data_IF_973349571048
#
_entry.id   IF_973349571048
#
_cell.length_a   1.000
_cell.length_b   1.000
_cell.length_c   1.000
_cell.angle_alpha   90.00
_cell.angle_beta   90.00
_cell.angle_gamma   90.00
#
_symmetry.space_group_name_H-M   'P 1'
#
loop_
_entity.id
_entity.type
_entity.pdbx_description
1 polymer ?
#
# COMPACT_ATOMS: atom_id res chain seq x y z
N UNK A 1 -16.08 -13.12 -6.16
CA UNK A 1 -15.39 -12.64 -5.56
C UNK A 1 -15.17 -11.59 -5.22
N UNK A 2 -15.27 -11.27 -3.78
CA UNK A 2 -15.41 -10.49 -3.21
C UNK A 2 -14.11 -9.74 -2.71
N UNK A 3 -14.00 -7.88 -3.25
CA UNK A 3 -12.66 -7.21 -2.82
C UNK A 3 -12.46 -7.30 -1.54
N UNK A 4 -11.87 -7.48 -0.28
CA UNK A 4 -12.23 -7.05 1.04
C UNK A 4 -10.74 -6.05 1.27
N UNK A 5 -11.18 -5.05 1.61
CA UNK A 5 -10.36 -4.15 1.51
C UNK A 5 -10.44 -4.10 3.79
N UNK A 6 -9.27 -4.36 4.17
CA UNK A 6 -8.52 -4.12 5.50
C UNK A 6 -8.26 -2.92 5.74
N UNK A 7 -9.12 -1.72 6.84
CA UNK A 7 -8.86 -0.50 6.69
C UNK A 7 -8.73 -0.51 8.56
N UNK A 8 -8.22 0.54 9.19
CA UNK A 8 -8.45 1.05 10.79
C UNK A 8 -9.33 2.31 10.92
N UNK A 9 -10.04 2.58 11.15
CA UNK A 9 -10.85 3.34 11.95
C UNK A 9 -10.23 4.37 12.51
N UNK A 10 -9.11 4.01 13.20
CA UNK A 10 -9.01 4.35 15.03
C UNK A 10 -7.36 4.80 14.51
N UNK A 11 -7.07 4.66 13.35
CA UNK A 11 -5.40 4.72 13.33
C UNK A 11 -5.22 6.42 13.52
N UNK A 12 -3.87 6.14 14.75
CA UNK A 12 -3.00 7.71 14.89
C UNK A 12 -2.39 8.08 13.35
N UNK A 13 -1.71 7.35 12.65
CA UNK A 13 -1.20 7.35 11.34
C UNK A 13 -2.11 8.42 10.36
N UNK A 14 -1.64 9.85 10.12
CA UNK A 14 -2.23 10.44 9.26
C UNK A 14 -2.29 10.31 7.80
N UNK A 15 -1.04 9.56 7.27
CA UNK A 15 -0.80 8.78 5.69
C UNK A 15 -1.79 7.57 6.28
N UNK A 16 -2.05 6.99 6.50
CA UNK A 16 -2.14 5.72 7.17
C UNK A 16 -4.16 6.04 6.43
N UNK A 17 -4.50 6.68 7.19
CA UNK A 17 -6.12 7.23 6.89
C UNK A 17 -5.78 7.72 5.56
N UNK A 18 -5.32 8.98 5.28
CA UNK A 18 -5.33 9.39 3.74
C UNK A 18 -5.44 7.90 2.71
N UNK A 19 -4.22 7.34 2.61
CA UNK A 19 -3.81 6.14 1.54
C UNK A 19 -5.38 5.26 1.74
N UNK A 20 -5.85 4.84 2.95
CA UNK A 20 -7.13 4.41 3.24
C UNK A 20 -8.35 4.70 2.37
N UNK A 21 -8.57 6.03 2.49
CA UNK A 21 -9.60 6.97 1.99
C UNK A 21 -9.23 6.86 0.24
N UNK A 22 -7.86 6.96 -0.08
CA UNK A 22 -7.91 6.72 -1.15
C UNK A 22 -8.09 5.62 -2.01
N UNK A 23 -8.07 5.04 -1.67
CA UNK A 23 -8.27 3.14 -2.10
C UNK A 23 -9.54 3.18 -1.84
N UNK A 24 -10.99 3.21 -0.92
CA UNK A 24 -11.88 3.60 -1.32
C UNK A 24 -12.61 4.39 -1.92
N UNK A 25 -12.11 5.52 -2.64
CA UNK A 25 -12.57 6.28 -3.65
C UNK A 25 -12.08 6.27 -4.96
N UNK A 26 -11.19 5.44 -5.08
CA UNK A 26 -10.73 4.76 -6.31
C UNK A 26 -11.91 3.17 -6.72
N UNK A 27 -11.86 2.79 -5.32
CA UNK A 27 -12.48 1.30 -5.95
C UNK A 27 -14.20 1.79 -6.32
N UNK A 28 -14.52 2.97 -5.34
CA UNK A 28 -15.85 3.61 -5.88
C UNK A 28 -16.04 4.17 -7.43
N UNK A 29 -14.85 4.71 -7.49
CA UNK A 29 -14.55 5.65 -8.85
C UNK A 29 -14.73 4.27 -9.66
N UNK A 30 -14.13 3.11 -9.82
CA UNK A 30 -13.87 2.08 -10.67
C UNK A 30 -15.08 1.37 -10.88
N UNK A 31 -16.18 1.62 -9.73
CA UNK A 31 -17.86 0.63 -10.01
C UNK A 31 -17.24 -0.63 -9.29
N UNK A 32 -16.42 -0.49 -8.37
CA UNK A 32 -15.72 -2.19 -8.13
C UNK A 32 -16.36 -2.41 -6.62
N UNK A 33 -17.19 -3.54 -6.28
CA UNK A 33 -17.63 -3.90 -5.35
C UNK A 33 -16.50 -4.19 -4.54
N UNK A 34 -16.54 -3.72 -3.17
CA UNK A 34 -15.55 -3.81 -1.77
C UNK A 34 -15.85 -3.83 -0.64
N UNK A 35 -15.49 -4.95 -0.06
CA UNK A 35 -16.34 -5.17 1.92
C UNK A 35 -15.26 -3.81 2.50
N UNK A 36 -15.43 -3.26 2.81
CA UNK A 36 -14.15 -2.27 4.09
C UNK A 36 -14.46 -3.28 5.24
N UNK A 37 -13.02 -3.71 6.28
CA UNK A 37 -13.10 -4.20 7.07
C UNK A 37 -12.70 -3.70 7.90
N UNK A 38 -13.33 -2.98 8.76
CA UNK A 38 -12.13 -1.90 9.75
C UNK A 38 -11.78 -3.20 11.27
N UNK A 39 -10.49 -3.29 11.43
CA UNK A 39 -9.71 -4.15 12.28
C UNK A 39 -10.04 -3.58 13.62
N UNK A 40 -9.80 -2.49 13.84
CA UNK A 40 -10.05 -1.55 14.61
C UNK A 40 -11.29 -1.73 15.97
N UNK A 41 -12.61 -2.48 14.83
CA UNK A 41 -13.57 -2.29 15.75
C UNK A 41 -13.99 -3.46 16.81
N UNK A 42 -14.80 -3.36 17.67
CA UNK A 42 -14.15 -4.54 18.99
C UNK A 42 -15.13 -6.00 18.28
N UNK A 43 -14.63 -6.74 18.67
CA UNK A 43 -15.11 -8.05 17.97
C UNK A 43 -14.19 -8.71 16.40
N UNK A 44 -13.25 -7.61 15.71
CA UNK A 44 -12.50 -7.39 14.63
C UNK A 44 -11.14 -8.20 14.55
N UNK A 45 -11.07 -8.84 15.77
CA UNK A 45 -9.38 -9.67 16.46
C UNK A 45 -9.31 -10.07 15.42
N UNK A 46 -9.97 -11.06 14.76
CA UNK A 46 -9.85 -12.66 14.13
C UNK A 46 -9.15 -11.95 12.75
N UNK A 47 -9.97 -10.70 12.05
CA UNK A 47 -9.75 -10.17 10.69
C UNK A 47 -7.88 -9.65 10.94
N UNK A 48 -8.17 -8.36 12.10
CA UNK A 48 -6.70 -7.63 12.23
C UNK A 48 -5.51 -9.07 12.07
N UNK A 49 -5.81 -10.31 12.97
CA UNK A 49 -4.61 -11.67 13.05
C UNK A 49 -4.58 -11.79 11.73
N UNK A 50 -5.64 -12.20 10.69
CA UNK A 50 -5.60 -12.59 9.27
C UNK A 50 -4.89 -11.83 8.08
N UNK A 51 -5.20 -10.41 8.37
CA UNK A 51 -4.16 -9.42 7.91
C UNK A 51 -2.78 -9.51 8.21
N UNK A 52 -2.37 -9.70 9.82
CA UNK A 52 -1.28 -9.75 9.92
C UNK A 52 -0.54 -10.96 9.60
N UNK A 53 -1.21 -11.78 9.33
CA UNK A 53 -0.80 -13.21 8.90
C UNK A 53 -0.52 -13.41 7.57
N UNK A 54 -1.69 -12.85 6.49
CA UNK A 54 -1.48 -13.39 5.27
C UNK A 54 -1.08 -11.98 4.83
N UNK A 55 -1.05 -11.19 4.96
CA UNK A 55 -0.41 -9.76 3.85
C UNK A 55 1.32 -9.83 4.52
N UNK A 56 2.16 -9.57 3.30
CA UNK A 56 3.46 -9.57 2.70
C UNK A 56 4.27 -8.52 3.52
N UNK A 57 4.36 -8.07 4.24
CA UNK A 57 5.17 -7.66 5.64
C UNK A 57 6.80 -7.17 4.87
N UNK A 58 6.62 -6.47 3.75
CA UNK A 58 8.13 -6.50 2.94
C UNK A 58 8.68 -5.31 4.28
N UNK A 59 8.85 -4.43 4.39
CA UNK A 59 9.67 -3.58 4.91
C UNK A 59 9.27 -2.91 6.90
N UNK A 60 8.23 -3.41 7.20
CA UNK A 60 7.68 -3.32 8.36
C UNK A 60 7.61 -4.69 9.16
N UNK A 61 7.75 -4.38 10.53
CA UNK A 61 7.18 -5.61 11.64
C UNK A 61 5.99 -6.36 11.64
N UNK A 62 4.93 -5.32 11.14
CA UNK A 62 3.90 -5.98 10.95
C UNK A 62 3.18 -4.82 9.89
N UNK A 63 2.67 -5.38 8.97
CA UNK A 63 1.88 -4.80 7.86
C UNK A 63 0.62 -3.43 8.50
N UNK A 64 0.80 -2.60 7.71
CA UNK A 64 -0.10 -1.33 8.06
C UNK A 64 -0.97 -1.62 7.36
N UNK A 65 -2.24 -0.95 7.72
CA UNK A 65 -3.39 -0.63 6.46
C UNK A 65 -3.15 0.86 5.34
N UNK A 66 -4.09 0.40 4.60
CA UNK A 66 -4.80 -0.27 3.46
C UNK A 66 -3.82 -1.62 2.79
N UNK A 67 -4.97 -2.89 3.63
CA UNK A 67 -4.40 -4.16 2.85
C UNK A 67 -5.63 -4.58 2.32
N UNK A 68 -4.74 -5.25 0.58
CA UNK A 68 -6.18 -5.40 -0.06
C UNK A 68 -6.20 -7.09 -0.18
N UNK A 69 -6.98 -7.57 -0.33
CA UNK A 69 -7.34 -8.96 -0.22
C UNK A 69 -8.70 -9.09 -1.64
N UNK A 70 -8.65 -10.17 -1.99
CA UNK A 70 -9.60 -10.82 -3.13
C UNK A 70 -9.66 -12.25 -2.45
N UNK A 71 -11.06 -12.16 -2.06
CA UNK A 71 -11.74 -13.24 -0.85
C UNK A 71 -11.08 -13.46 0.30
N UNK A 72 -9.95 -14.41 -0.19
CA UNK A 72 -8.84 -15.00 0.53
C UNK A 72 -7.49 -14.97 0.57
N UNK A 73 -7.51 -14.00 -0.89
CA UNK A 73 -5.88 -14.39 -1.62
C UNK A 73 -5.21 -12.87 -1.70
N UNK A 74 -4.56 -12.75 -0.70
CA UNK A 74 -3.62 -11.29 -0.68
C UNK A 74 -3.04 -11.00 -2.30
N UNK A 75 -3.92 -9.78 -2.39
CA UNK A 75 -3.15 -9.14 -3.69
C UNK A 75 -2.54 -8.48 -3.75
N UNK A 76 -2.18 -6.89 -2.02
CA UNK A 76 -1.33 -6.35 -2.26
C UNK A 76 -1.32 -5.34 -0.94
N UNK A 77 -0.67 -4.04 -1.11
CA UNK A 77 -0.84 -3.65 0.00
C UNK A 77 -1.34 -1.80 -1.17
N UNK A 78 -0.90 -0.75 -0.67
CA UNK A 78 -1.11 0.32 -0.66
C UNK A 78 -0.81 0.87 -2.29
N UNK A 79 0.76 1.02 -1.91
CA UNK A 79 1.76 1.03 -3.16
C UNK A 79 1.83 0.05 -4.29
N UNK A 80 1.73 -1.07 -4.18
CA UNK A 80 0.93 -2.04 -5.56
C UNK A 80 -0.31 -1.69 -5.99
N UNK A 81 -1.14 -1.21 -4.93
CA UNK A 81 -2.65 -0.71 -5.39
C UNK A 81 -2.27 0.02 -6.62
N UNK A 82 -1.85 1.57 -6.02
CA UNK A 82 -1.77 2.89 -6.70
C UNK A 82 -1.11 2.55 -8.28
N UNK A 83 0.17 1.57 -7.51
CA UNK A 83 0.79 1.33 -9.04
C UNK A 83 -0.35 0.75 -10.17
N UNK A 84 -0.95 -0.36 -9.81
CA UNK A 84 -1.83 -0.93 -10.38
C UNK A 84 -3.38 0.06 -10.67
N UNK A 85 -3.70 0.96 -9.71
CA UNK A 85 -4.29 2.13 -10.61
C UNK A 85 -4.29 3.10 -11.57
N UNK A 86 -2.47 3.26 -11.89
CA UNK A 86 -1.71 4.55 -12.32
C UNK A 86 -1.21 3.52 -13.54
N UNK A 87 -1.27 2.09 -13.87
CA UNK A 87 -1.33 1.41 -15.10
C UNK A 87 -2.42 0.62 -15.33
N UNK A 88 -3.92 1.27 -14.74
CA UNK A 88 -5.04 0.68 -15.62
C UNK A 88 -5.37 -0.78 -15.50
N UNK A 89 -4.33 -1.52 -14.71
CA UNK A 89 -4.53 -2.79 -14.22
C UNK A 89 -5.01 -3.13 -13.27
N UNK A 90 -6.05 -2.34 -12.50
CA UNK A 90 -6.44 -2.64 -11.26
C UNK A 90 -7.53 -3.89 -11.11
N UNK A 91 -8.19 -3.68 -11.77
CA UNK A 91 -8.91 -5.44 -12.63
C UNK A 91 -8.26 -6.85 -11.96
N UNK A 92 -6.79 -6.87 -12.85
CA UNK A 92 -5.99 -7.80 -12.71
C UNK A 92 -5.54 -8.17 -11.29
N UNK A 93 -4.88 -7.10 -10.88
CA UNK A 93 -4.30 -6.51 -9.25
C UNK A 93 -5.31 -7.24 -8.32
N UNK A 94 -6.67 -7.07 -8.47
CA UNK A 94 -8.04 -7.54 -7.41
C UNK A 94 -8.31 -8.85 -8.07
N UNK A 95 -7.71 -9.85 -9.31
CA UNK A 95 -8.09 -10.79 -9.51
C UNK A 95 -9.30 -10.83 -10.11
N UNK A 96 -10.26 -9.67 -9.75
CA UNK A 96 -11.68 -9.69 -10.51
C UNK A 96 -12.03 -10.17 -11.84
N UNK A 97 -12.77 -10.94 -12.19
CA UNK A 97 -13.46 -11.30 -13.67
C UNK A 97 -13.65 -10.06 -14.47
N UNK A 98 -12.73 -9.23 -15.00
CA UNK A 98 -13.44 -8.49 -16.09
C UNK A 98 -14.46 -8.81 -16.51
N UNK A 99 -15.80 -7.99 -16.70
CA UNK A 99 -17.00 -8.07 -17.32
C UNK A 99 -16.82 -7.66 -18.48
N UNK A 100 -15.85 -8.21 -19.36
CA UNK A 100 -15.82 -8.04 -20.78
C UNK A 100 -15.67 -9.73 -21.40
N UNK A 101 -16.69 -9.73 -22.83
CA UNK A 101 -16.83 -10.72 -23.25
C UNK A 101 -15.82 -10.42 -24.36
N UNK A 102 -14.50 -10.47 -24.31
CA UNK A 102 -13.41 -10.55 -25.25
C UNK A 102 -12.14 -10.78 -24.50
N UNK A 103 -11.40 -11.36 -24.74
CA UNK A 103 -9.66 -12.18 -24.00
C UNK A 103 -9.11 -10.84 -24.45
N UNK A 104 -8.04 -11.23 -23.50
CA UNK A 104 -6.61 -11.35 -23.64
C UNK A 104 -6.16 -12.20 -22.37
N UNK A 105 -5.34 -12.84 -22.90
CA UNK A 105 -4.30 -13.65 -22.08
C UNK A 105 -3.05 -13.03 -21.32
N UNK A 106 -2.57 -12.84 -20.00
CA UNK A 106 -1.88 -13.02 -19.61
C UNK A 106 -1.16 -13.79 -18.60
N UNK A 107 -0.27 -14.17 -19.36
CA UNK A 107 0.68 -14.71 -18.78
C UNK A 107 2.01 -14.38 -18.39
N UNK A 108 2.19 -13.60 -17.55
CA UNK A 108 3.67 -13.43 -17.23
C UNK A 108 4.25 -13.88 -16.26
N UNK A 109 4.95 -14.79 -16.22
CA UNK A 109 5.66 -14.96 -15.42
C UNK A 109 6.67 -13.97 -15.29
N UNK A 110 7.13 -12.82 -14.35
CA UNK A 110 8.56 -12.32 -14.28
C UNK A 110 9.08 -12.90 -13.05
N UNK A 111 9.98 -13.26 -13.45
CA UNK A 111 11.42 -13.96 -12.57
C UNK A 111 11.55 -12.67 -11.65
N UNK A 112 11.94 -12.72 -10.50
CA UNK A 112 13.01 -12.13 -9.69
C UNK A 112 14.57 -12.53 -10.18
N UNK A 113 14.71 -10.77 -10.79
CA UNK A 113 16.10 -11.16 -11.18
C UNK A 113 16.64 -10.34 -9.80
N UNK A 114 17.32 -11.26 -8.94
CA UNK A 114 18.26 -11.11 -8.08
C UNK A 114 19.83 -10.42 -9.01
N UNK A 115 20.02 -9.13 -8.38
CA UNK A 115 21.21 -8.70 -8.74
C UNK A 115 21.84 -7.94 -7.73
N UNK A 116 22.52 -8.56 -6.62
CA UNK A 116 23.16 -7.22 -6.03
C UNK A 116 24.53 -7.10 -6.27
N UNK A 117 25.47 -6.44 -6.31
CA UNK A 117 26.50 -6.22 -6.17
C UNK A 117 27.25 -4.53 -5.82
N UNK A 118 27.94 -3.79 -4.73
CA UNK A 118 29.12 -2.72 -4.82
C UNK A 118 28.71 -1.79 -5.07
N UNK A 119 28.70 -1.14 -3.74
CA UNK A 119 29.88 -0.67 -3.02
C UNK A 119 31.07 0.38 -3.69
N UNK A 120 30.95 1.52 -3.64
CA UNK A 120 31.82 2.82 -3.04
C UNK A 120 31.39 3.77 -3.44
N UNK A 121 31.36 5.07 -1.89
CA UNK A 121 32.19 5.28 -1.82
C UNK A 121 32.51 7.35 -2.34
N UNK A 122 31.99 8.09 -1.65
CA UNK A 122 32.59 9.60 -1.12
C UNK A 122 32.55 10.66 -2.32
N UNK A 123 32.41 11.52 -1.02
CA UNK A 123 32.55 13.14 -1.67
C UNK A 123 32.25 14.16 -2.77
N UNK A 124 31.79 15.50 -2.17
CA UNK A 124 32.32 16.51 -1.57
C UNK A 124 31.45 17.44 -1.41
N UNK A 125 31.15 18.27 -0.29
CA UNK A 125 31.19 19.87 0.02
C UNK A 125 30.40 20.80 -0.57
N UNK A 126 29.86 21.78 -0.23
CA UNK A 126 29.90 22.35 0.73
C UNK A 126 29.21 24.08 0.91
N UNK A 127 28.52 24.54 1.76
CA UNK A 127 28.24 26.14 2.06
C UNK A 127 28.22 26.22 3.96
N UNK A 128 29.02 26.55 4.41
CA UNK A 128 28.80 27.37 5.49
C UNK A 128 28.96 28.39 5.83
N UNK A 129 28.76 29.85 5.50
CA UNK A 129 29.10 31.09 5.94
C UNK A 129 27.68 32.07 5.77
N UNK A 130 27.53 32.30 7.24
CA UNK A 130 26.25 33.66 7.69
C UNK A 130 26.07 33.49 9.15
N UNK A 131 26.80 34.11 9.77
CA UNK A 131 27.74 34.75 11.08
C UNK A 131 26.88 36.17 11.39
N UNK A 132 26.80 36.46 12.62
CA UNK A 132 25.73 37.60 13.42
C UNK A 132 24.45 37.66 13.54
N UNK A 133 23.95 37.93 14.78
CA UNK A 133 24.02 38.19 15.92
C UNK A 133 22.96 38.63 16.70
N UNK A 134 22.97 37.95 18.23
CA UNK A 134 22.44 37.89 19.36
C UNK A 134 23.04 39.18 20.53
N UNK A 135 22.00 39.61 20.77
CA UNK A 135 22.49 40.48 22.21
C UNK A 135 22.19 40.38 23.23
N UNK A 136 23.23 40.43 24.02
CA UNK A 136 23.68 39.75 25.53
C UNK A 136 23.06 41.36 26.13
N UNK A 137 21.94 41.00 27.34
CA UNK A 137 21.41 41.97 28.20
C UNK A 137 21.19 41.47 29.74
N UNK A 138 22.32 41.70 30.05
CA UNK A 138 22.33 42.63 31.56
C UNK A 138 23.73 43.18 32.47
#
# INVERSE_FOLDING_TARGET
MVVKVYISGISGNKEVKKRQQRVCMILESKNITFEAIDITEPGKEPDKEFMQQNSNAKDAKHPLPPQIFSDETYCGDYDEFDLANENDELEKFLKVPVSSPAGSTANVENGHVANGNTSSRENSADKEAGDQQVPESQ
#
